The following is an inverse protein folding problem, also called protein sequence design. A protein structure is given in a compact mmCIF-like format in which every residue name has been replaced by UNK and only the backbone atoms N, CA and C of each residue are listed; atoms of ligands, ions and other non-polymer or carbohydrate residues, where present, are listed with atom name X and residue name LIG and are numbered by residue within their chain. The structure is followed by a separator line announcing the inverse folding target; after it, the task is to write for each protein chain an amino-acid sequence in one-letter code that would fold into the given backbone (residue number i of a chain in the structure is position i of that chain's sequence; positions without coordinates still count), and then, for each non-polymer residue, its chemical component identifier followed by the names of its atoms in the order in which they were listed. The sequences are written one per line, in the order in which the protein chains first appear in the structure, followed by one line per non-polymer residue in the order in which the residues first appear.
data_IF_894860394683
#
_entry.id   IF_894860394683
#
_cell.length_a   1.000
_cell.length_b   1.000
_cell.length_c   1.000
_cell.angle_alpha   90.00
_cell.angle_beta   90.00
_cell.angle_gamma   90.00
#
_symmetry.space_group_name_H-M   'P 1'
#
loop_
_entity.id
_entity.type
_entity.pdbx_description
1 polymer ?
#
# COMPACT_ATOMS: atom_id res chain seq x y z
N UNK A 1 -14.58 24.00 -26.76
CA UNK A 1 -14.26 23.04 -25.84
C UNK A 1 -12.82 22.24 -26.01
N UNK A 2 -11.84 23.08 -25.16
CA UNK A 2 -10.93 22.35 -25.57
C UNK A 2 -10.19 21.58 -23.95
N UNK A 3 -9.67 20.78 -23.86
CA UNK A 3 -8.68 20.19 -23.20
C UNK A 3 -9.44 19.30 -21.76
N UNK A 4 -9.08 17.93 -21.33
CA UNK A 4 -7.65 17.44 -21.96
C UNK A 4 -7.93 15.98 -21.86
N UNK A 5 -7.54 15.02 -22.55
CA UNK A 5 -7.40 13.39 -22.43
C UNK A 5 -6.32 13.15 -21.21
N UNK A 6 -6.15 13.03 -19.99
CA UNK A 6 -5.65 12.48 -19.20
C UNK A 6 -5.11 11.33 -19.45
N UNK A 7 -3.71 11.38 -20.44
CA UNK A 7 -3.42 10.37 -20.41
C UNK A 7 -3.07 9.40 -19.54
N UNK A 8 -3.65 8.31 -19.16
CA UNK A 8 -3.41 7.13 -17.77
C UNK A 8 -2.06 6.66 -18.35
N UNK A 9 -1.33 7.01 -19.45
CA UNK A 9 0.04 6.14 -19.65
C UNK A 9 1.03 6.97 -18.72
N UNK A 10 1.56 6.11 -17.57
CA UNK A 10 2.50 6.27 -16.79
C UNK A 10 3.49 7.15 -17.59
N UNK A 11 3.77 8.17 -17.29
CA UNK A 11 4.78 9.23 -18.24
C UNK A 11 5.90 7.81 -17.86
N UNK A 12 6.92 7.33 -19.13
CA UNK A 12 8.18 6.64 -18.92
C UNK A 12 9.19 7.65 -18.16
N UNK A 13 9.56 7.14 -16.50
CA UNK A 13 10.47 7.94 -16.03
C UNK A 13 11.25 7.40 -16.97
N UNK A 14 12.50 8.68 -17.48
CA UNK A 14 13.74 8.07 -18.06
C UNK A 14 14.68 7.98 -16.96
N UNK A 15 16.09 7.02 -17.07
CA UNK A 15 16.42 7.17 -15.95
C UNK A 15 18.00 7.22 -15.95
N UNK A 16 18.03 8.24 -15.22
CA UNK A 16 19.21 8.74 -14.64
C UNK A 16 19.29 9.32 -13.22
N UNK A 17 19.50 8.50 -11.79
CA UNK A 17 20.01 8.77 -10.82
C UNK A 17 19.97 7.61 -9.79
N UNK A 18 20.90 6.35 -9.77
CA UNK A 18 21.85 6.01 -8.87
C UNK A 18 20.82 4.91 -8.68
N UNK A 19 20.60 3.60 -8.22
CA UNK A 19 19.89 2.54 -7.94
C UNK A 19 18.02 2.59 -8.43
N UNK A 20 17.94 2.45 -9.44
CA UNK A 20 16.52 2.20 -9.85
C UNK A 20 15.72 0.99 -9.47
N UNK A 21 14.76 1.19 -8.84
CA UNK A 21 13.63 -0.05 -8.11
C UNK A 21 12.77 -0.12 -9.11
N UNK A 22 13.25 -1.72 -10.13
CA UNK A 22 11.99 -2.05 -11.00
C UNK A 22 10.59 -1.92 -10.16
N UNK A 23 10.32 -1.44 -10.40
CA UNK A 23 8.61 -1.60 -9.26
C UNK A 23 7.88 -2.49 -10.64
N UNK A 24 7.99 -2.66 -11.78
CA UNK A 24 6.53 -3.77 -12.21
C UNK A 24 6.90 -5.04 -11.71
N UNK A 25 8.41 -5.67 -11.02
CA UNK A 25 8.20 -6.92 -10.33
C UNK A 25 7.79 -7.02 -9.15
N UNK A 26 7.66 -5.79 -8.01
CA UNK A 26 7.38 -5.90 -6.73
C UNK A 26 6.15 -6.03 -6.29
N UNK A 27 5.55 -6.37 -5.20
CA UNK A 27 4.11 -6.64 -5.21
C UNK A 27 3.90 -5.03 -4.85
N UNK A 28 2.54 -4.72 -4.94
CA UNK A 28 1.81 -3.89 -4.59
C UNK A 28 1.58 -3.93 -2.87
N UNK A 29 1.21 -2.65 -2.35
CA UNK A 29 1.10 -2.34 -0.74
C UNK A 29 0.21 -1.33 -1.40
N UNK A 30 -1.17 -1.45 -0.39
CA UNK A 30 -2.01 -0.61 0.25
C UNK A 30 -2.52 -0.47 1.50
N UNK A 31 -2.28 0.76 2.07
CA UNK A 31 -2.88 1.31 3.06
C UNK A 31 -4.15 1.83 3.48
N UNK A 32 -4.70 1.61 4.68
CA UNK A 32 -5.42 2.44 5.26
C UNK A 32 -4.91 4.20 5.96
N UNK A 33 -5.06 4.85 5.08
CA UNK A 33 -4.18 6.33 5.29
C UNK A 33 -5.19 7.04 5.93
N UNK A 34 -6.20 6.68 6.99
CA UNK A 34 -7.17 7.93 7.94
C UNK A 34 -6.19 8.60 8.84
N UNK A 35 -7.37 9.46 9.54
CA UNK A 35 -6.69 10.15 10.78
C UNK A 35 -6.30 9.78 12.03
N UNK A 36 -6.50 8.17 12.35
CA UNK A 36 -6.25 7.67 13.75
C UNK A 36 -4.80 6.91 13.74
N UNK A 37 -4.38 7.16 14.54
CA UNK A 37 -2.67 6.75 15.12
C UNK A 37 -2.67 5.10 14.46
N UNK A 38 -3.40 4.62 14.28
CA UNK A 38 -3.74 2.69 13.80
C UNK A 38 -3.60 3.43 12.24
N UNK A 39 -4.28 3.92 11.50
CA UNK A 39 -3.97 4.50 9.95
C UNK A 39 -2.70 5.38 9.71
N UNK A 40 -2.40 6.55 11.01
CA UNK A 40 -1.05 6.86 10.57
C UNK A 40 0.31 5.70 10.27
N UNK A 41 -0.01 4.92 11.30
CA UNK A 41 1.07 3.86 11.60
C UNK A 41 1.06 2.71 10.04
N UNK A 42 0.05 2.35 9.30
CA UNK A 42 -0.59 1.64 8.32
C UNK A 42 0.09 2.17 7.12
N UNK A 43 -0.18 3.93 7.07
CA UNK A 43 0.08 4.55 5.91
C UNK A 43 2.01 4.59 6.15
N UNK A 44 2.61 4.94 7.04
CA UNK A 44 3.96 4.99 7.32
C UNK A 44 5.08 3.76 7.15
N UNK A 45 4.22 2.16 7.41
CA UNK A 45 4.90 1.21 7.24
C UNK A 45 4.42 0.72 5.65
N UNK A 46 3.88 1.00 5.19
CA UNK A 46 3.35 0.77 3.16
C UNK A 46 4.49 1.87 2.78
N UNK A 47 4.40 3.12 3.12
CA UNK A 47 5.63 4.33 2.80
C UNK A 47 7.01 3.89 3.14
N UNK A 48 7.36 3.37 3.63
CA UNK A 48 8.48 3.14 4.30
C UNK A 48 8.84 1.63 3.31
N UNK A 49 8.24 1.27 3.15
CA UNK A 49 8.77 -0.27 1.96
C UNK A 49 8.62 0.34 0.88
N UNK A 50 7.57 0.98 0.41
CA UNK A 50 7.88 1.74 -0.94
C UNK A 50 9.25 2.01 -1.14
N UNK A 51 9.93 3.02 -0.05
CA UNK A 51 10.89 3.69 -0.05
C UNK A 51 12.52 2.85 -0.32
N UNK A 52 12.03 1.90 0.26
CA UNK A 52 12.90 0.10 0.68
C UNK A 52 12.80 -0.38 -0.31
N UNK A 53 11.93 -0.11 -1.43
CA UNK A 53 11.83 -0.97 -2.54
C UNK A 53 11.37 -2.22 -2.32
N UNK A 54 10.72 -2.79 -1.23
CA UNK A 54 10.43 -4.17 -0.75
C UNK A 54 9.04 -4.10 -1.71
N UNK A 55 8.24 -2.83 -2.00
CA UNK A 55 6.97 -3.22 -2.38
C UNK A 55 6.86 -2.14 -3.51
N UNK A 56 5.84 -1.29 -4.50
CA UNK A 56 5.23 -0.74 -4.90
C UNK A 56 3.81 -0.08 -4.11
N UNK A 57 4.02 1.28 -3.54
CA UNK A 57 3.00 1.88 -2.81
C UNK A 57 1.82 2.58 -3.71
N UNK A 58 0.74 2.11 -3.82
CA UNK A 58 -0.57 2.86 -4.74
C UNK A 58 -1.50 3.16 -3.81
N UNK A 59 -2.65 4.31 -4.06
CA UNK A 59 -3.03 4.64 -3.56
C UNK A 59 -4.60 4.31 -3.64
N UNK A 60 -5.37 3.91 -2.01
CA UNK A 60 -6.57 2.94 -2.23
C UNK A 60 -7.65 4.38 -1.67
N UNK A 61 -7.25 5.43 -1.68
CA UNK A 61 -8.36 6.57 -1.92
C UNK A 61 -9.00 6.24 -3.08
N UNK A 62 -8.01 6.46 -4.43
CA UNK A 62 -8.38 6.40 -5.52
C UNK A 62 -8.76 4.60 -6.42
N UNK A 63 -8.63 3.76 -6.10
CA UNK A 63 -9.38 2.65 -5.86
C UNK A 63 -10.66 2.98 -5.51
N UNK A 64 -11.00 3.17 -4.25
CA UNK A 64 -12.27 3.01 -3.63
C UNK A 64 -12.82 4.26 -4.05
N UNK A 65 -12.75 5.09 -4.85
CA UNK A 65 -13.17 6.26 -5.73
C UNK A 65 -12.99 5.72 -7.26
N UNK A 66 -13.00 4.68 -7.40
CA UNK A 66 -13.24 3.83 -8.93
C UNK A 66 -12.28 5.05 -10.38
N UNK A 67 -11.05 5.62 -9.81
CA UNK A 67 -10.05 6.49 -10.55
C UNK A 67 -9.34 5.24 -11.45
N UNK A 68 -9.71 5.28 -12.34
CA UNK A 68 -9.24 4.46 -13.69
C UNK A 68 -7.59 3.80 -13.43
N UNK A 69 -6.87 4.67 -13.58
CA UNK A 69 -5.51 4.44 -13.53
C UNK A 69 -5.09 3.61 -12.40
N UNK A 70 -5.55 3.96 -11.21
CA UNK A 70 -5.55 3.03 -9.92
C UNK A 70 -6.02 1.92 -9.83
N UNK A 71 -7.41 1.90 -10.36
CA UNK A 71 -8.07 0.81 -10.04
C UNK A 71 -7.14 -0.51 -11.04
N UNK A 72 -7.07 0.09 -12.62
CA UNK A 72 -5.86 -0.35 -13.40
C UNK A 72 -4.79 -1.11 -12.80
N UNK A 73 -3.96 -0.33 -11.74
CA UNK A 73 -3.17 -1.10 -11.06
C UNK A 73 -3.40 -1.82 -10.07
N UNK A 74 -4.36 -1.78 -9.24
CA UNK A 74 -5.03 -2.35 -8.58
C UNK A 74 -5.50 -4.08 -9.29
N UNK A 75 -5.89 -4.21 -10.66
CA UNK A 75 -6.34 -5.41 -11.45
C UNK A 75 -5.05 -5.59 -12.14
N UNK A 76 -3.48 -4.97 -11.87
CA UNK A 76 -2.62 -5.41 -12.53
C UNK A 76 -1.89 -7.19 -12.93
N UNK A 77 -3.18 -7.72 -11.68
CA UNK A 77 -2.18 -9.17 -11.59
C UNK A 77 -1.04 -9.77 -10.49
N UNK A 78 -0.31 -8.16 -10.33
CA UNK A 78 0.74 -8.55 -9.19
C UNK A 78 0.46 -9.22 -8.31
N UNK A 79 1.41 -9.05 -6.96
CA UNK A 79 0.89 -9.49 -6.08
C UNK A 79 0.18 -8.32 -4.91
N UNK A 80 -0.61 -8.50 -4.17
CA UNK A 80 -1.22 -7.27 -3.84
C UNK A 80 -0.88 -7.80 -1.89
N UNK A 81 -0.90 -6.82 -1.15
CA UNK A 81 -0.73 -6.64 0.41
C UNK A 81 -1.49 -5.53 0.78
N UNK A 82 -2.09 -5.45 1.72
CA UNK A 82 -2.91 -4.14 2.11
C UNK A 82 -2.86 -4.05 3.62
N UNK A 83 -2.71 -3.33 4.78
CA UNK A 83 -2.38 -3.08 5.48
C UNK A 83 -3.44 -2.00 6.01
N UNK A 84 -4.19 -2.65 6.90
CA UNK A 84 -5.19 -2.21 7.82
C UNK A 84 -5.26 -1.98 9.18
N UNK A 85 -5.08 -0.45 9.58
CA UNK A 85 -4.50 -0.30 10.50
C UNK A 85 -5.73 -1.02 11.94
N UNK A 86 -6.65 -1.29 11.43
CA UNK A 86 -8.40 -1.73 12.30
C UNK A 86 -9.28 -2.78 11.76
N UNK A 87 -9.94 -3.14 12.84
CA UNK A 87 -11.05 -4.23 12.30
C UNK A 87 -12.37 -3.83 11.08
N UNK A 88 -12.25 -2.38 10.73
CA UNK A 88 -12.69 -2.09 10.01
C UNK A 88 -12.56 -2.27 8.69
N UNK A 89 -11.29 -2.81 7.68
CA UNK A 89 -10.61 -3.03 6.86
C UNK A 89 -10.81 -2.24 5.59
N UNK A 90 -10.41 -0.77 6.10
CA UNK A 90 -11.20 -0.11 4.86
C UNK A 90 -10.58 -0.28 3.19
N UNK A 91 -8.82 -0.78 3.48
CA UNK A 91 -8.19 -0.95 2.40
C UNK A 91 -8.76 -2.25 1.59
N UNK A 92 -8.65 -3.66 2.59
CA UNK A 92 -9.69 -4.79 1.89
C UNK A 92 -11.08 -4.25 1.42
N UNK A 93 -11.81 -3.87 1.75
CA UNK A 93 -12.89 -3.31 1.39
C UNK A 93 -12.70 -2.57 0.06
N UNK A 94 -11.95 -2.05 -0.54
CA UNK A 94 -12.00 -1.08 -1.53
C UNK A 94 -11.40 -1.42 -2.18
N UNK A 95 -10.27 -2.84 -1.85
CA UNK A 95 -10.10 -3.80 -2.90
C UNK A 95 -11.04 -4.85 -3.68
N UNK A 96 -12.08 -5.36 -2.66
CA UNK A 96 -13.00 -5.99 -2.52
C UNK A 96 -14.01 -5.80 -3.63
N UNK A 97 -14.36 -4.12 -3.54
CA UNK A 97 -14.90 -3.20 -4.82
C UNK A 97 -14.43 -3.86 -6.20
N UNK A 98 -13.45 -4.17 -6.07
CA UNK A 98 -13.11 -4.34 -7.93
C UNK A 98 -13.07 -5.34 -8.01
N UNK A 99 -13.52 -6.52 -6.86
CA UNK A 99 -13.19 -8.44 -7.33
C UNK A 99 -11.59 -8.74 -6.76
N UNK A 100 -10.87 -7.59 -5.74
CA UNK A 100 -9.38 -7.97 -6.18
C UNK A 100 -9.33 -8.65 -4.47
N UNK A 101 -8.83 -10.27 -4.37
CA UNK A 101 -8.49 -10.16 -3.27
C UNK A 101 -6.70 -9.88 -3.23
N UNK A 102 -6.38 -9.73 -1.71
CA UNK A 102 -5.28 -9.26 -0.90
C UNK A 102 -4.29 -10.41 -0.39
N UNK A 103 -3.26 -11.30 -1.51
CA UNK A 103 -2.10 -12.07 -0.93
C UNK A 103 -1.81 -12.15 0.38
N UNK A 104 -1.48 -11.33 0.95
CA UNK A 104 -1.41 -10.68 2.39
C UNK A 104 -2.18 -9.66 2.63
N UNK A 105 -3.02 -9.93 3.88
CA UNK A 105 -3.38 -9.24 4.71
C UNK A 105 -3.20 -8.64 6.44
N UNK A 106 -2.69 -7.84 6.51
CA UNK A 106 -2.32 -7.33 7.99
C UNK A 106 -3.20 -6.44 8.82
N UNK A 107 -3.94 -6.58 9.60
CA UNK A 107 -4.71 -5.99 10.68
C UNK A 107 -3.83 -5.71 12.15
N UNK A 108 -3.85 -4.03 12.12
CA UNK A 108 -2.34 -3.63 12.85
C UNK A 108 -2.88 -3.14 14.10
N UNK A 109 -4.29 -3.94 14.82
CA UNK A 109 -4.91 -4.22 16.10
C UNK A 109 -4.60 -5.16 16.52
N UNK A 110 -4.67 -6.55 15.70
CA UNK A 110 -4.47 -7.71 15.83
C UNK A 110 -3.07 -8.02 16.05
N UNK A 111 -1.98 -7.08 16.12
CA UNK A 111 -0.83 -7.06 16.49
C UNK A 111 -0.16 -6.03 17.47
N UNK A 112 -1.73 -5.62 18.23
CA UNK A 112 -1.48 -4.36 19.25
C UNK A 112 -1.27 -3.40 19.17
N UNK A 113 -1.78 -2.65 18.01
CA UNK A 113 -1.84 -1.19 17.54
C UNK A 113 -3.15 -1.08 18.03
N UNK A 114 -3.46 0.20 18.81
CA UNK A 114 -4.44 0.70 19.28
C UNK A 114 -4.73 1.97 18.00
N UNK A 115 -6.00 2.08 17.74
CA UNK A 115 -6.92 3.00 17.69
C UNK A 115 -7.21 4.30 18.22
N UNK A 116 -6.60 5.18 18.21
CA UNK A 116 -6.78 6.60 19.33
C UNK A 116 -6.50 7.81 18.30
N UNK A 117 -7.53 8.89 18.14
CA UNK A 117 -7.33 9.81 17.74
C UNK A 117 -7.15 10.92 18.45
N UNK A 118 -5.99 12.24 17.66
CA UNK A 118 -5.47 13.03 17.85
C UNK A 118 -3.72 12.63 18.63
N UNK A 119 -3.24 11.70 18.43
CA UNK A 119 -2.28 11.06 18.99
C UNK A 119 -1.20 10.37 17.93
N UNK A 120 0.01 10.52 18.10
CA UNK A 120 0.87 9.41 17.30
C UNK A 120 0.95 8.39 17.36
N UNK A 121 1.34 7.38 16.44
CA UNK A 121 1.50 5.75 16.98
C UNK A 121 2.80 5.80 17.96
N UNK A 122 2.93 4.44 18.22
CA UNK A 122 4.81 3.94 19.36
C UNK A 122 5.60 3.34 18.06
N UNK A 123 6.15 4.35 18.11
CA UNK A 123 7.67 4.08 17.49
C UNK A 123 8.42 2.51 17.27
N UNK A 124 8.37 1.99 18.74
CA UNK A 124 9.03 0.82 18.87
C UNK A 124 8.10 0.22 18.43
N UNK A 125 6.59 0.01 17.94
CA UNK A 125 5.76 -0.55 17.52
C UNK A 125 5.70 -0.63 16.16
N UNK A 126 5.92 0.61 15.45
CA UNK A 126 6.21 0.98 14.24
C UNK A 126 7.57 0.33 13.81
N UNK A 127 9.17 0.21 14.46
CA UNK A 127 10.09 -0.56 14.08
C UNK A 127 9.72 -2.01 13.93
N UNK A 128 9.06 -2.51 14.93
CA UNK A 128 9.09 -3.89 15.22
C UNK A 128 8.36 -4.50 13.72
N UNK A 129 7.08 -3.28 13.28
CA UNK A 129 5.98 -3.83 12.31
C UNK A 129 6.73 -3.84 10.96
N UNK A 130 7.30 -2.80 10.65
CA UNK A 130 8.05 -2.63 9.74
C UNK A 130 9.01 -3.90 9.41
N UNK A 131 9.91 -4.37 10.58
CA UNK A 131 10.76 -5.55 9.91
C UNK A 131 10.07 -6.76 9.93
N UNK A 132 8.81 -6.93 10.60
CA UNK A 132 8.40 -8.20 10.25
C UNK A 132 7.68 -8.20 9.05
N UNK A 133 6.74 -7.25 8.69
CA UNK A 133 6.04 -6.86 7.05
C UNK A 133 7.32 -7.04 5.95
N UNK A 134 8.68 -6.58 6.31
CA UNK A 134 9.67 -6.02 5.16
C UNK A 134 9.88 -7.46 4.80
N UNK A 135 9.99 -8.53 5.96
CA UNK A 135 10.52 -9.96 6.01
C UNK A 135 9.58 -10.64 5.21
N UNK A 136 8.36 -10.62 4.75
CA UNK A 136 7.03 -11.22 4.65
C UNK A 136 6.88 -10.99 3.28
N UNK A 137 6.99 -9.66 2.91
CA UNK A 137 6.82 -9.08 1.42
C UNK A 137 7.96 -9.82 0.84
N UNK A 138 9.06 -10.06 0.75
CA UNK A 138 10.28 -10.32 0.34
C UNK A 138 10.40 -11.89 0.23
N UNK A 139 9.20 -12.58 1.37
CA UNK A 139 9.55 -13.95 1.11
C UNK A 139 8.34 -14.55 0.49
N UNK A 140 7.14 -13.21 0.06
CA UNK A 140 6.47 -13.54 -0.93
C UNK A 140 6.63 -13.27 -2.15
N UNK A 141 7.51 -12.27 -2.34
CA UNK A 141 7.89 -11.94 -4.26
C UNK A 141 8.99 -13.04 -4.39
N UNK A 142 9.12 -14.13 -3.17
CA UNK A 142 10.18 -15.38 -4.21
C UNK A 142 9.88 -16.24 -4.98
N UNK A 143 8.15 -16.00 -4.50
CA UNK A 143 7.09 -17.60 -4.29
C UNK A 143 5.94 -16.69 -5.54
N UNK A 144 6.43 -15.80 -6.30
CA UNK A 144 5.56 -15.61 -7.31
C UNK A 144 5.86 -15.72 -8.68
#
# INVERSE_FOLDING_TARGET
MCGTTFSSARAKRTPEMSDEIEYDELPLVYSCSGCSSAAQLANDLAVSLDRDGVAEMSCIAGVGGGVAPLVDTATSGRPIVAIDGCPLECTKQCLDRHDVAPDRHYVLAEHGVAKEYHTDYDNEAAERLRRKLASEIEALAETA
#
